data_IF_338340667678
#
_entry.id   IF_338340667678
#
_cell.length_a   1.000
_cell.length_b   1.000
_cell.length_c   1.000
_cell.angle_alpha   90.00
_cell.angle_beta   90.00
_cell.angle_gamma   90.00
#
_symmetry.space_group_name_H-M   'P 1'
#
loop_
_entity.id
_entity.type
_entity.pdbx_description
1 polymer ?
#
# COMPACT_ATOMS: atom_id res chain seq x y z
N UNK A 1 39.50 40.99 7.10
CA UNK A 1 39.13 40.87 6.14
C UNK A 1 37.89 39.92 5.85
N UNK A 2 36.68 40.38 5.97
CA UNK A 2 35.82 40.19 5.65
C UNK A 2 35.21 39.11 4.39
N UNK A 3 34.96 37.52 4.94
CA UNK A 3 34.74 36.81 3.62
C UNK A 3 33.38 36.97 3.10
N UNK A 4 32.78 36.87 1.91
CA UNK A 4 31.58 37.33 1.16
C UNK A 4 30.79 35.76 2.07
N UNK A 5 29.56 36.30 2.44
CA UNK A 5 28.59 34.83 2.27
C UNK A 5 28.20 34.95 0.77
N UNK A 6 28.28 33.71 0.43
CA UNK A 6 27.46 33.51 -0.92
C UNK A 6 26.06 33.14 -0.75
N UNK A 7 25.42 33.58 -1.72
CA UNK A 7 23.79 33.73 -1.34
C UNK A 7 23.60 32.45 -1.66
N UNK A 8 22.73 32.18 -0.65
CA UNK A 8 22.19 30.24 -0.64
C UNK A 8 21.45 30.71 -1.63
N UNK A 9 21.58 29.97 -2.83
CA UNK A 9 20.45 29.50 -3.82
C UNK A 9 19.46 29.13 -3.63
N UNK A 10 18.27 29.39 -3.38
CA UNK A 10 16.79 28.52 -3.53
C UNK A 10 17.43 27.01 -4.35
N UNK A 11 17.21 26.08 -3.55
CA UNK A 11 17.16 24.91 -4.28
C UNK A 11 16.00 24.47 -4.92
N UNK A 12 15.17 25.41 -5.47
CA UNK A 12 14.25 25.15 -6.05
C UNK A 12 14.83 24.51 -7.36
N UNK A 13 14.96 23.10 -6.69
CA UNK A 13 14.55 21.84 -7.49
C UNK A 13 13.10 21.90 -8.68
N UNK A 14 13.71 22.11 -9.98
CA UNK A 14 11.70 22.03 -10.27
C UNK A 14 11.30 20.92 -10.06
N UNK A 15 9.33 21.23 -9.47
CA UNK A 15 8.86 20.16 -9.08
C UNK A 15 8.51 18.89 -9.94
N UNK A 16 9.31 18.19 -9.25
CA UNK A 16 9.57 16.86 -9.96
C UNK A 16 8.33 16.16 -10.04
N UNK A 17 7.26 17.30 -11.15
CA UNK A 17 5.61 16.62 -10.95
C UNK A 17 5.66 17.05 -12.64
N UNK A 18 4.83 16.44 -13.34
CA UNK A 18 4.36 16.26 -14.28
C UNK A 18 2.75 17.07 -15.02
N UNK A 19 2.68 17.90 -15.70
CA UNK A 19 1.27 18.40 -15.99
C UNK A 19 0.19 17.41 -16.66
N UNK A 20 -1.11 17.87 -16.52
CA UNK A 20 -2.02 16.82 -17.10
C UNK A 20 -2.26 16.53 -18.63
N UNK A 21 -1.48 17.67 -18.79
CA UNK A 21 -1.30 17.41 -20.66
C UNK A 21 0.01 16.45 -21.14
N UNK A 22 0.89 16.91 -20.04
CA UNK A 22 1.81 16.01 -20.41
C UNK A 22 1.94 14.26 -19.77
N UNK A 23 0.81 14.13 -18.93
CA UNK A 23 0.58 12.90 -18.94
C UNK A 23 -0.40 12.25 -19.44
N UNK A 24 -1.43 13.00 -20.32
CA UNK A 24 -1.97 12.75 -21.38
C UNK A 24 -1.68 12.74 -22.68
N UNK A 25 -0.47 12.96 -22.68
CA UNK A 25 0.93 13.05 -24.25
C UNK A 25 1.46 12.04 -24.11
N UNK A 26 1.76 11.37 -22.38
CA UNK A 26 2.51 10.52 -22.45
C UNK A 26 2.55 8.79 -22.89
N UNK A 27 0.92 8.77 -23.90
CA UNK A 27 0.27 7.71 -24.11
C UNK A 27 0.62 6.52 -23.38
N UNK A 28 0.61 6.65 -21.86
CA UNK A 28 0.45 5.50 -21.25
C UNK A 28 -0.41 4.45 -21.73
N UNK A 29 0.06 3.19 -21.19
CA UNK A 29 -0.73 1.71 -21.86
C UNK A 29 -2.21 2.03 -21.29
N UNK A 30 -3.48 1.76 -21.82
CA UNK A 30 -4.38 1.59 -21.77
C UNK A 30 -4.50 0.64 -21.35
N UNK A 31 -5.62 0.53 -19.66
CA UNK A 31 -6.03 -0.60 -19.32
C UNK A 31 -7.37 -1.11 -20.44
N UNK A 32 -7.33 -2.37 -20.26
CA UNK A 32 -8.47 -3.10 -21.54
C UNK A 32 -9.11 -3.13 -20.42
N UNK A 33 -9.20 -3.99 -19.46
CA UNK A 33 -10.47 -3.78 -18.54
C UNK A 33 -10.30 -3.18 -16.83
N UNK A 34 -10.51 -1.79 -16.81
CA UNK A 34 -9.48 -0.58 -15.66
C UNK A 34 -11.01 -1.33 -14.44
N UNK A 35 -12.17 -1.94 -14.89
CA UNK A 35 -13.06 -2.10 -13.43
C UNK A 35 -12.35 -3.67 -12.57
N UNK A 36 -11.72 -4.18 -13.23
CA UNK A 36 -11.31 -5.59 -12.66
C UNK A 36 -10.06 -5.55 -12.07
N UNK A 37 -9.21 -4.49 -12.53
CA UNK A 37 -8.32 -4.39 -11.69
C UNK A 37 -8.62 -3.34 -10.52
N UNK A 38 -9.31 -2.28 -10.72
CA UNK A 38 -9.54 -1.17 -9.30
C UNK A 38 -10.27 -2.65 -8.61
N UNK A 39 -11.18 -3.33 -9.06
CA UNK A 39 -11.66 -4.34 -8.19
C UNK A 39 -10.92 -5.02 -7.65
N UNK A 40 -9.96 -5.50 -7.83
CA UNK A 40 -9.17 -6.43 -7.21
C UNK A 40 -8.19 -6.30 -6.62
N UNK A 41 -7.58 -4.66 -6.93
CA UNK A 41 -6.46 -3.55 -5.92
C UNK A 41 -7.92 -3.56 -4.45
N UNK A 42 -8.74 -3.12 -5.17
CA UNK A 42 -9.98 -2.39 -3.66
C UNK A 42 -10.13 -3.80 -2.83
N UNK A 43 -10.46 -5.31 -3.19
CA UNK A 43 -10.69 -5.90 -2.68
C UNK A 43 -9.41 -6.84 -1.67
N UNK A 44 -8.56 -6.81 -2.49
CA UNK A 44 -7.19 -7.00 -1.62
C UNK A 44 -6.64 -6.51 -0.59
N UNK A 45 -6.78 -5.04 -0.77
CA UNK A 45 -6.23 -3.87 0.42
C UNK A 45 -7.19 -3.10 1.45
N UNK A 46 -8.46 -3.44 0.82
CA UNK A 46 -9.46 -2.84 1.50
C UNK A 46 -9.38 -1.43 2.09
N UNK A 47 -8.79 -0.55 0.73
CA UNK A 47 -8.24 0.50 1.16
C UNK A 47 -9.18 1.68 2.10
N UNK A 48 -8.21 2.55 2.95
CA UNK A 48 -8.97 3.31 3.73
C UNK A 48 -8.34 4.84 2.47
N UNK A 49 -8.70 5.69 3.01
CA UNK A 49 -9.04 7.06 2.60
C UNK A 49 -7.14 7.47 3.44
N UNK A 50 -6.56 7.82 2.16
CA UNK A 50 -4.89 8.68 2.07
C UNK A 50 -3.48 7.33 2.09
N UNK A 51 -4.70 6.20 1.00
CA UNK A 51 -3.86 4.68 1.10
C UNK A 51 -3.20 4.58 -0.09
N UNK A 52 -2.52 4.56 -0.56
CA UNK A 52 -1.75 4.44 -2.27
C UNK A 52 -1.92 2.83 -2.39
N UNK A 53 -1.85 2.39 -3.56
CA UNK A 53 -2.20 1.01 -3.72
C UNK A 53 -0.82 1.21 -4.96
N UNK A 54 0.18 0.58 -5.28
CA UNK A 54 0.49 -0.09 -6.55
C UNK A 54 0.43 -1.55 -6.64
N UNK A 55 -0.10 -1.39 -8.32
CA UNK A 55 -0.56 -2.76 -8.67
C UNK A 55 0.63 -2.98 -9.71
N UNK A 56 0.93 -4.59 -9.94
CA UNK A 56 1.77 -4.92 -11.55
C UNK A 56 0.82 -5.67 -11.77
N UNK A 57 0.94 -5.43 -13.15
CA UNK A 57 -0.05 -6.06 -13.88
C UNK A 57 0.77 -6.99 -14.77
N UNK A 58 0.76 -8.49 -15.38
CA UNK A 58 1.34 -9.01 -16.36
C UNK A 58 1.07 -9.10 -17.54
N UNK A 59 1.73 -9.48 -18.63
CA UNK A 59 0.99 -8.75 -20.14
C UNK A 59 -0.24 -8.99 -20.75
N UNK A 60 -0.88 -9.81 -20.04
CA UNK A 60 -2.39 -10.28 -20.20
C UNK A 60 -3.32 -9.53 -19.35
N UNK A 61 -2.45 -7.91 -18.44
CA UNK A 61 -3.35 -7.42 -17.65
C UNK A 61 -4.27 -7.89 -16.37
N UNK A 62 -3.77 -9.29 -16.48
CA UNK A 62 -4.12 -10.05 -14.64
C UNK A 62 -2.92 -9.50 -13.73
N UNK A 63 -3.45 -8.74 -12.66
CA UNK A 63 -3.28 -8.76 -11.15
C UNK A 63 -1.69 -9.11 -10.94
N UNK A 64 -0.93 -9.39 -11.00
CA UNK A 64 0.35 -10.75 -10.65
C UNK A 64 0.98 -9.87 -9.30
N UNK A 65 0.72 -8.69 -8.73
CA UNK A 65 1.49 -7.92 -7.57
C UNK A 65 0.90 -7.00 -6.64
N UNK A 66 1.06 -6.59 -5.75
CA UNK A 66 0.13 -5.02 -5.07
C UNK A 66 0.63 -4.96 -4.06
N UNK A 67 1.35 -3.81 -3.72
CA UNK A 67 1.42 -3.17 -2.29
C UNK A 67 0.82 -2.35 -1.99
N UNK A 68 0.26 -1.55 -0.63
CA UNK A 68 -0.60 -0.84 0.06
C UNK A 68 0.61 -0.10 0.84
N UNK A 69 0.09 1.15 0.48
CA UNK A 69 1.09 2.17 1.98
C UNK A 69 0.26 3.26 2.13
N UNK A 70 0.22 3.61 3.33
CA UNK A 70 0.25 5.15 3.65
C UNK A 70 0.90 6.35 3.23
N UNK A 71 0.32 7.35 2.69
CA UNK A 71 1.04 8.73 1.91
C UNK A 71 0.94 9.41 3.51
N UNK A 72 2.49 10.07 3.66
CA UNK A 72 2.52 10.63 4.78
C UNK A 72 2.30 12.10 4.36
N UNK A 73 1.57 13.00 5.07
CA UNK A 73 0.52 14.69 5.17
C UNK A 73 2.30 15.19 4.95
N UNK A 74 2.08 15.97 3.61
CA UNK A 74 3.23 17.13 3.45
C UNK A 74 4.24 17.18 2.65
N UNK A 75 4.12 15.41 1.77
CA UNK A 75 4.82 14.91 0.99
C UNK A 75 4.52 15.39 -0.46
N UNK A 76 4.63 16.08 -1.05
CA UNK A 76 4.20 16.66 -2.72
C UNK A 76 5.29 16.35 -3.35
N UNK A 77 6.77 15.84 -3.10
CA UNK A 77 7.63 15.92 -3.67
C UNK A 77 7.59 14.81 -4.56
N UNK A 78 7.82 14.35 -6.05
CA UNK A 78 7.96 13.06 -6.63
C UNK A 78 9.09 12.49 -6.27
N UNK A 79 10.07 13.03 -5.68
CA UNK A 79 11.50 11.79 -5.69
C UNK A 79 10.99 11.27 -4.56
N UNK A 80 10.24 11.77 -3.39
CA UNK A 80 9.82 10.77 -2.22
C UNK A 80 9.11 9.64 -2.62
N UNK A 81 8.00 10.01 -3.45
CA UNK A 81 6.92 9.57 -4.25
C UNK A 81 7.90 7.89 -4.89
N UNK A 82 8.56 8.69 -5.86
CA UNK A 82 9.42 7.66 -6.55
C UNK A 82 9.71 6.48 -5.63
N UNK A 83 10.99 7.06 -4.37
CA UNK A 83 11.63 5.95 -3.58
C UNK A 83 10.67 5.00 -2.85
N UNK A 84 9.26 6.12 -2.32
CA UNK A 84 8.33 4.98 -1.57
C UNK A 84 7.51 3.89 -2.62
N UNK A 85 7.69 3.99 -4.29
CA UNK A 85 7.22 3.09 -4.86
C UNK A 85 8.09 2.08 -5.20
N UNK A 86 9.35 2.22 -5.46
CA UNK A 86 10.65 1.59 -5.48
C UNK A 86 11.00 0.82 -4.43
N UNK A 87 10.38 0.89 -3.26
CA UNK A 87 10.78 0.45 -2.26
C UNK A 87 9.45 -0.63 -1.67
N UNK A 88 7.91 -0.48 -2.32
CA UNK A 88 7.24 -1.61 -2.49
C UNK A 88 7.39 -2.01 -3.46
N UNK A 89 7.51 -1.97 -4.31
CA UNK A 89 8.07 -3.13 -5.86
C UNK A 89 9.31 -3.76 -5.74
N UNK A 90 10.36 -3.33 -4.94
CA UNK A 90 11.26 -4.65 -4.75
C UNK A 90 10.89 -5.74 -4.20
N UNK A 91 9.84 -5.46 -3.04
CA UNK A 91 9.05 -6.38 -1.81
C UNK A 91 8.47 -7.16 -2.55
N UNK A 92 7.96 -6.52 -3.59
CA UNK A 92 6.32 -7.87 -4.07
C UNK A 92 6.49 -8.18 -5.92
N UNK A 93 7.83 -8.03 -6.24
CA UNK A 93 8.07 -8.13 -7.55
C UNK A 93 9.76 -7.93 -8.08
N UNK A 94 9.88 -8.70 -8.52
CA UNK A 94 11.68 -8.90 -9.13
C UNK A 94 11.36 -7.93 -9.98
N UNK A 95 12.67 -6.99 -10.31
CA UNK A 95 12.65 -6.35 -11.45
C UNK A 95 13.05 -7.00 -12.64
N UNK A 96 12.66 -5.87 -13.31
CA UNK A 96 12.79 -6.74 -15.22
C UNK A 96 14.34 -5.90 -15.78
N UNK A 97 15.03 -5.33 -15.19
CA UNK A 97 15.90 -4.49 -15.92
C UNK A 97 17.00 -5.18 -16.73
N UNK A 98 16.78 -6.63 -17.14
CA UNK A 98 18.11 -7.55 -17.43
C UNK A 98 16.73 -7.86 -18.99
N UNK A 99 15.14 -7.42 -18.86
CA UNK A 99 15.17 -7.52 -20.05
C UNK A 99 14.99 -6.32 -21.33
N UNK A 100 14.94 -6.59 -22.54
CA UNK A 100 15.27 -5.73 -23.94
C UNK A 100 13.60 -4.82 -23.95
N UNK A 101 12.65 -5.59 -23.47
CA UNK A 101 11.42 -4.36 -23.81
C UNK A 101 10.59 -4.81 -22.34
N UNK A 102 10.01 -4.15 -21.55
CA UNK A 102 9.27 -4.29 -20.24
C UNK A 102 8.31 -5.22 -20.58
N UNK A 103 7.66 -6.44 -19.61
CA UNK A 103 6.63 -7.02 -19.91
C UNK A 103 5.41 -6.52 -19.34
N UNK A 104 5.83 -6.43 -17.95
CA UNK A 104 4.43 -6.03 -17.19
C UNK A 104 4.38 -4.55 -17.01
N UNK A 105 3.22 -4.18 -16.36
CA UNK A 105 2.80 -2.74 -16.13
C UNK A 105 2.38 -2.35 -14.95
N UNK A 106 3.06 -1.46 -14.33
CA UNK A 106 2.53 -0.67 -12.93
C UNK A 106 1.50 0.02 -12.87
N UNK A 107 0.37 -0.08 -12.46
CA UNK A 107 -0.66 0.95 -11.69
C UNK A 107 -0.69 1.14 -10.41
N UNK A 108 -1.20 2.43 -10.34
CA UNK A 108 -0.87 3.44 -9.06
C UNK A 108 -2.50 3.67 -8.98
N UNK A 109 -3.16 3.43 -7.60
CA UNK A 109 -4.32 3.65 -7.31
C UNK A 109 -4.35 4.18 -5.91
N UNK A 110 -4.56 5.77 -6.13
CA UNK A 110 -4.42 6.61 -4.97
C UNK A 110 -5.89 7.12 -4.57
N UNK A 111 -6.45 6.82 -3.13
CA UNK A 111 -7.15 6.76 -2.47
C UNK A 111 -7.50 8.08 -1.38
N UNK A 112 -7.99 8.77 -2.07
CA UNK A 112 -8.22 10.24 -1.51
C UNK A 112 -9.46 10.57 -1.35
N UNK A 113 -10.01 11.81 -0.21
CA UNK A 113 -11.32 11.98 0.08
C UNK A 113 -11.37 12.90 -1.25
N UNK A 114 -12.77 13.93 -0.98
CA UNK A 114 -12.70 14.47 -2.16
C UNK A 114 -13.28 14.42 -3.38
N UNK A 115 -12.63 15.67 -4.67
CA UNK A 115 -12.62 15.11 -6.15
C UNK A 115 -11.83 14.30 -6.57
N UNK A 116 -12.00 13.75 -7.84
CA UNK A 116 -11.45 13.30 -8.49
C UNK A 116 -10.37 14.05 -9.77
N UNK A 117 -10.40 15.68 -9.43
CA UNK A 117 -10.18 16.19 -10.53
C UNK A 117 -8.51 16.56 -10.27
N UNK A 118 -7.70 16.67 -11.48
CA UNK A 118 -6.58 16.83 -10.87
C UNK A 118 -5.98 17.62 -10.42
N UNK A 119 -4.61 17.17 -9.55
CA UNK A 119 -3.93 18.24 -7.89
C UNK A 119 -2.23 18.27 -8.13
N UNK A 120 -1.52 19.19 -7.75
CA UNK A 120 -0.30 19.10 -7.69
C UNK A 120 0.57 17.74 -7.53
N UNK A 121 -0.29 17.25 -6.57
CA UNK A 121 -0.09 16.17 -6.00
C UNK A 121 0.27 14.92 -6.76
N UNK A 122 -1.27 14.57 -7.64
CA UNK A 122 -1.00 13.57 -8.52
C UNK A 122 -0.13 13.74 -9.49
N UNK A 123 -0.20 14.92 -9.91
CA UNK A 123 1.47 15.40 -10.81
C UNK A 123 3.11 14.98 -10.07
N UNK A 124 3.11 15.16 -9.12
CA UNK A 124 4.33 14.67 -8.44
C UNK A 124 4.15 12.74 -8.27
N UNK A 125 2.52 12.27 -7.73
CA UNK A 125 2.81 10.40 -8.14
C UNK A 125 3.27 10.35 -9.38
N UNK A 126 2.54 10.80 -10.84
CA UNK A 126 2.78 10.18 -11.97
C UNK A 126 4.14 10.53 -12.18
N UNK A 127 4.47 11.73 -12.03
CA UNK A 127 6.35 11.58 -12.12
C UNK A 127 7.09 10.55 -11.20
N UNK A 128 6.76 10.35 -10.00
CA UNK A 128 7.05 9.43 -9.08
C UNK A 128 7.15 7.93 -9.57
N UNK A 129 6.17 7.28 -10.38
CA UNK A 129 5.33 6.37 -10.51
C UNK A 129 6.51 6.30 -12.06
N UNK A 130 6.42 7.29 -13.01
CA UNK A 130 7.17 7.46 -13.96
C UNK A 130 8.74 6.52 -13.83
N UNK A 131 9.13 7.35 -13.43
CA UNK A 131 10.45 7.27 -12.85
C UNK A 131 10.58 6.07 -11.74
N UNK A 132 10.00 5.67 -10.69
CA UNK A 132 10.33 4.14 -10.54
C UNK A 132 9.81 3.09 -11.91
N UNK A 133 9.28 3.08 -12.25
CA UNK A 133 8.77 2.25 -13.47
C UNK A 133 10.00 1.91 -14.23
N UNK A 134 10.90 3.38 -14.80
CA UNK A 134 12.13 3.23 -15.63
C UNK A 134 12.98 2.38 -14.56
N UNK A 135 13.28 2.56 -13.13
CA UNK A 135 13.92 2.01 -12.61
C UNK A 135 13.91 0.93 -12.15
N UNK A 136 12.57 0.30 -12.01
CA UNK A 136 12.40 -1.11 -11.98
C UNK A 136 12.11 -2.20 -13.46
N UNK A 137 12.04 -1.17 -14.43
CA UNK A 137 11.87 -2.14 -15.75
C UNK A 137 10.31 -2.71 -16.07
N UNK A 138 9.88 -1.34 -15.36
CA UNK A 138 8.49 -2.14 -15.95
C UNK A 138 7.38 -0.35 -16.66
N UNK A 139 6.63 -0.84 -17.47
CA UNK A 139 5.66 0.19 -18.55
C UNK A 139 4.97 0.53 -17.27
N UNK A 140 5.31 2.41 -17.39
CA UNK A 140 4.30 2.97 -16.55
C UNK A 140 3.05 2.84 -17.16
N UNK A 141 1.94 2.69 -16.05
CA UNK A 141 0.69 2.61 -16.64
C UNK A 141 -0.09 3.18 -15.91
N UNK A 142 -1.56 2.83 -15.73
CA UNK A 142 -2.33 4.02 -15.31
C UNK A 142 -2.88 4.67 -13.72
N UNK A 143 -3.02 6.10 -13.89
CA UNK A 143 -3.00 6.48 -12.25
C UNK A 143 -4.92 6.66 -12.11
N UNK A 144 -4.96 5.72 -10.86
CA UNK A 144 -6.78 5.98 -10.82
C UNK A 144 -6.85 6.24 -9.50
N UNK A 145 -7.54 7.56 -9.29
CA UNK A 145 -8.03 7.92 -7.91
C UNK A 145 -9.20 7.58 -7.57
N UNK A 146 -9.19 6.97 -6.45
CA UNK A 146 -10.37 6.70 -5.86
C UNK A 146 -11.09 7.37 -4.63
N UNK A 147 -12.40 7.63 -4.92
CA UNK A 147 -12.75 8.70 -4.08
C UNK A 147 -14.22 8.09 -3.37
N UNK A 148 -15.19 8.81 -2.68
CA UNK A 148 -16.35 8.53 -2.26
C UNK A 148 -17.30 8.38 -3.60
N UNK A 149 -17.20 9.32 -4.86
CA UNK A 149 -18.08 9.23 -5.80
C UNK A 149 -17.78 8.05 -6.46
N UNK A 150 -16.99 7.06 -6.54
CA UNK A 150 -16.16 5.82 -7.51
C UNK A 150 -14.94 6.21 -7.81
N UNK A 151 -14.46 5.41 -8.96
CA UNK A 151 -13.22 5.26 -9.20
C UNK A 151 -12.96 6.32 -10.51
N UNK A 152 -11.86 6.77 -10.76
CA UNK A 152 -11.31 7.33 -12.45
C UNK A 152 -10.18 7.24 -12.72
N UNK A 153 -9.31 7.65 -14.34
CA UNK A 153 -8.55 7.32 -14.75
C UNK A 153 -8.06 8.57 -14.91
N UNK A 154 -7.26 8.88 -14.44
CA UNK A 154 -6.88 10.51 -14.94
C UNK A 154 -5.99 10.65 -16.16
N UNK A 155 -6.52 11.38 -16.95
CA UNK A 155 -6.30 11.67 -18.13
C UNK A 155 -6.93 11.25 -19.60
N UNK A 156 -7.69 10.17 -18.76
CA UNK A 156 -8.47 9.21 -19.64
C UNK A 156 -10.32 9.36 -19.97
N UNK A 157 -10.56 10.02 -19.19
CA UNK A 157 -11.98 10.45 -19.15
C UNK A 157 -12.93 8.82 -18.61
N UNK A 158 -12.32 7.70 -18.16
CA UNK A 158 -12.75 6.53 -18.03
C UNK A 158 -13.01 6.78 -16.38
N UNK A 159 -13.85 5.66 -16.14
CA UNK A 159 -14.41 5.68 -14.61
C UNK A 159 -15.47 5.46 -14.51
N UNK A 160 -16.19 4.70 -12.90
CA UNK A 160 -17.17 4.21 -12.68
C UNK A 160 -16.95 4.05 -11.10
N UNK A 161 -18.84 3.95 -10.72
CA UNK A 161 -19.30 4.48 -9.68
C UNK A 161 -18.93 3.72 -8.09
N UNK A 162 -18.36 2.10 -9.07
CA UNK A 162 -17.86 1.06 -8.00
C UNK A 162 -16.61 0.60 -8.70
N UNK A 163 -15.66 0.20 -7.69
CA UNK A 163 -15.69 0.41 -5.89
C UNK A 163 -15.98 2.07 -5.87
N UNK A 164 -16.08 2.14 -4.47
CA UNK A 164 -15.96 3.43 -3.82
C UNK A 164 -15.46 3.92 -2.33
N UNK A 165 -14.56 4.83 -2.15
CA UNK A 165 -14.17 4.75 -0.69
C UNK A 165 -15.18 4.89 0.08
N UNK A 166 -15.02 3.78 1.15
CA UNK A 166 -15.77 3.42 2.27
C UNK A 166 -17.11 2.53 2.04
N UNK A 167 -17.01 2.03 0.74
CA UNK A 167 -18.03 0.84 0.88
C UNK A 167 -17.30 -0.47 1.25
N UNK A 168 -17.33 -0.87 2.63
CA UNK A 168 -17.35 -1.93 3.07
C UNK A 168 -17.81 -2.70 1.92
N UNK A 169 -16.79 -3.71 1.32
CA UNK A 169 -17.52 -5.36 0.30
C UNK A 169 -17.91 -5.70 1.47
N UNK A 170 -19.84 -6.10 1.35
CA UNK A 170 -20.09 -7.03 1.78
C UNK A 170 -19.72 -8.04 0.83
N UNK A 171 -18.94 -9.00 1.64
CA UNK A 171 -18.52 -10.75 1.40
C UNK A 171 -20.10 -10.53 1.23
N UNK A 172 -20.99 -11.43 -0.11
CA UNK A 172 -21.67 -11.85 -0.13
C UNK A 172 -21.81 -13.25 0.94
N UNK A 173 -21.79 -13.24 2.03
CA UNK A 173 -21.98 -15.05 3.07
C UNK A 173 -23.48 -15.26 2.47
N UNK A 174 -23.44 -16.35 1.14
CA UNK A 174 -24.14 -16.98 1.36
C UNK A 174 -25.23 -16.90 2.43
N UNK A 175 -26.25 -16.78 2.88
CA UNK A 175 -27.00 -17.02 3.86
C UNK A 175 -27.17 -18.21 3.89
N UNK A 176 -26.58 -19.29 5.41
CA UNK A 176 -26.52 -20.57 5.38
C UNK A 176 -28.26 -20.88 6.19
N UNK A 177 -29.26 -21.38 5.42
CA UNK A 177 -30.45 -21.69 5.66
C UNK A 177 -30.54 -21.61 7.51
N UNK A 178 -31.03 -20.78 7.56
CA UNK A 178 -31.42 -20.12 9.15
C UNK A 178 -33.03 -21.32 8.77
N UNK A 179 -32.65 -22.48 9.41
CA UNK A 179 -33.70 -23.30 9.53
C UNK A 179 -34.93 -22.26 10.64
N UNK A 180 -36.20 -21.92 10.39
CA UNK A 180 -37.21 -21.68 10.91
C UNK A 180 -37.73 -22.21 12.06
N UNK A 181 -36.88 -22.30 13.23
CA UNK A 181 -37.80 -23.37 14.31
C UNK A 181 -38.93 -22.52 14.82
N UNK A 182 -40.14 -23.55 14.18
CA UNK A 182 -41.60 -22.82 14.59
C UNK A 182 -41.72 -22.95 16.24
N UNK A 183 -42.76 -21.74 16.72
CA UNK A 183 -43.05 -21.60 17.50
C UNK A 183 -44.50 -22.23 17.97
N UNK A 184 -44.08 -23.44 19.17
CA UNK A 184 -45.53 -24.42 18.69
C UNK A 184 -45.86 -25.02 20.63
N UNK A 185 -46.05 -23.91 21.65
CA UNK A 185 -47.18 -24.32 22.31
C UNK A 185 -46.87 -25.12 23.68
N UNK A 186 -47.63 -24.79 25.03
CA UNK A 186 -47.59 -24.95 26.02
C UNK A 186 -48.09 -26.67 26.43
N UNK A 187 -47.04 -27.00 27.68
CA UNK A 187 -47.87 -27.74 28.63
C UNK A 187 -47.95 -29.35 28.69
N UNK A 188 -47.65 -30.02 29.18
CA UNK A 188 -47.13 -30.17 30.84
C UNK A 188 -46.64 -31.04 31.34
N UNK A 189 -46.01 -30.71 32.62
CA UNK A 189 -44.90 -31.24 33.41
C UNK A 189 -45.68 -33.05 33.64
N UNK A 190 -44.80 -33.62 34.61
CA UNK A 190 -44.98 -34.39 35.61
C UNK A 190 -44.22 -34.11 36.35
N UNK A 191 -44.53 -34.07 37.97
CA UNK A 191 -43.28 -34.10 39.09
C UNK A 191 -43.32 -35.74 38.93
N UNK A 192 -41.94 -35.67 40.02
CA UNK A 192 -42.04 -37.54 41.10
C UNK A 192 -40.43 -38.34 40.40
N UNK A 193 -39.63 -38.96 41.51
CA UNK A 193 -39.78 -38.60 42.74
C UNK A 193 -38.33 -39.17 43.25
N UNK A 194 -37.18 -38.57 43.95
CA UNK A 194 -37.06 -39.08 44.63
C UNK A 194 -36.13 -40.94 44.47
N UNK A 195 -35.32 -41.01 44.29
CA UNK A 195 -34.13 -41.56 44.85
C UNK A 195 -32.80 -41.38 44.88
N UNK A 196 -32.12 -41.65 45.94
CA UNK A 196 -30.37 -41.46 46.31
C UNK A 196 -29.14 -42.73 46.76
N UNK A 197 -28.15 -43.10 45.91
CA UNK A 197 -27.26 -43.22 46.45
C UNK A 197 -25.98 -42.93 45.36
N UNK A 198 -25.14 -41.92 46.51
CA UNK A 198 -24.53 -41.99 47.75
C UNK A 198 -22.89 -43.32 47.11
N UNK A 199 -21.91 -42.19 47.48
CA UNK A 199 -20.73 -42.51 47.61
C UNK A 199 -19.59 -43.20 46.67
N UNK A 200 -18.36 -42.64 46.31
CA UNK A 200 -17.04 -41.96 46.85
C UNK A 200 -16.07 -41.55 46.59
N UNK A 201 -15.47 -40.79 46.80
CA UNK A 201 -14.64 -39.76 46.68
C UNK A 201 -13.15 -40.53 46.69
N UNK A 202 -11.66 -40.00 47.08
CA UNK A 202 -11.32 -39.02 46.54
C UNK A 202 -9.35 -39.47 45.72
N UNK A 203 -8.96 -38.80 45.07
CA UNK A 203 -7.21 -38.89 44.71
C UNK A 203 -6.72 -38.08 43.54
N UNK A 204 -5.51 -37.26 43.56
CA UNK A 204 -4.67 -36.44 44.88
C UNK A 204 -3.86 -35.76 43.72
N UNK A 205 -3.56 -34.98 44.87
CA UNK A 205 -2.14 -33.95 44.40
C UNK A 205 -1.76 -33.19 43.23
N UNK A 206 -1.89 -31.77 43.59
CA UNK A 206 -0.70 -31.08 43.03
C UNK A 206 0.27 -31.27 43.23
N UNK A 207 1.74 -30.65 43.14
CA UNK A 207 2.29 -29.62 42.68
C UNK A 207 2.74 -28.94 41.63
N UNK A 208 3.00 -27.43 41.94
CA UNK A 208 2.82 -25.97 42.48
C UNK A 208 4.84 -25.63 41.88
N UNK A 209 4.32 -24.17 41.70
CA UNK A 209 5.10 -23.11 41.75
C UNK A 209 6.29 -22.59 40.59
N UNK A 210 6.74 -21.89 40.38
CA UNK A 210 7.18 -20.07 40.90
C UNK A 210 7.54 -19.57 39.25
N UNK A 211 7.11 -18.57 39.18
CA UNK A 211 7.43 -16.94 39.63
C UNK A 211 8.87 -16.85 39.11
N UNK A 212 9.05 -15.55 38.53
CA UNK A 212 10.11 -14.81 38.11
C UNK A 212 10.08 -14.14 36.90
N UNK A 213 9.56 -12.99 37.29
CA UNK A 213 10.09 -11.67 38.26
C UNK A 213 10.94 -10.36 37.13
N UNK A 214 10.26 -9.76 36.48
CA UNK A 214 11.26 -8.17 36.39
C UNK A 214 12.14 -8.37 34.95
N UNK A 215 11.93 -6.76 34.19
CA UNK A 215 13.03 -6.29 33.45
C UNK A 215 12.65 -5.39 32.82
N UNK A 216 12.35 -3.85 33.02
CA UNK A 216 11.68 -3.00 32.59
C UNK A 216 13.01 -2.63 31.63
N UNK A 217 12.67 -2.30 30.14
CA UNK A 217 13.48 -1.31 29.37
C UNK A 217 13.21 -0.54 28.34
N UNK A 218 12.55 0.48 29.66
CA UNK A 218 12.86 2.07 28.91
C UNK A 218 13.92 2.71 29.08
N UNK A 219 14.64 2.56 28.26
CA UNK A 219 16.30 3.25 27.89
C UNK A 219 17.39 2.52 27.46
N UNK A 220 17.01 2.59 26.27
CA UNK A 220 18.14 2.00 25.31
C UNK A 220 18.13 3.19 24.00
N UNK A 221 17.94 3.80 24.04
CA UNK A 221 17.64 5.06 22.30
C UNK A 221 18.31 6.56 22.89
N UNK A 222 19.44 6.54 23.24
CA UNK A 222 19.98 7.49 22.91
C UNK A 222 21.17 7.36 23.08
N UNK A 223 21.81 7.61 21.49
CA UNK A 223 23.57 7.41 21.06
C UNK A 223 23.61 6.70 20.23
N UNK A 224 23.58 6.99 18.55
CA UNK A 224 24.22 6.41 17.64
C UNK A 224 23.55 7.11 16.33
N UNK A 225 24.07 8.53 16.54
CA UNK A 225 24.27 9.11 16.02
C UNK A 225 25.41 10.33 15.79
N UNK A 226 26.64 9.73 14.62
CA UNK A 226 27.19 10.77 14.51
C UNK A 226 28.68 9.51 13.87
N UNK A 227 28.71 9.56 12.97
CA UNK A 227 29.77 8.69 12.05
C UNK A 227 30.20 9.16 10.96
N UNK A 228 30.65 9.97 10.31
CA UNK A 228 30.78 10.10 8.60
C UNK A 228 31.75 9.22 8.32
N UNK A 229 31.11 9.01 6.99
CA UNK A 229 31.59 8.11 6.13
C UNK A 229 32.39 8.31 5.07
N UNK A 230 34.07 8.12 5.51
CA UNK A 230 35.30 8.63 4.83
C UNK A 230 34.77 7.95 3.63
N UNK A 231 35.16 8.79 2.57
CA UNK A 231 35.23 8.09 1.27
C UNK A 231 36.85 8.44 0.36
N UNK A 232 36.94 6.87 0.68
CA UNK A 232 38.48 7.00 -0.36
C UNK A 232 38.44 7.56 -1.71
N UNK A 233 39.17 9.10 -2.31
CA UNK A 233 39.34 9.64 -3.33
C UNK A 233 40.29 8.43 -4.57
N UNK A 234 39.63 7.93 -4.66
CA UNK A 234 40.54 7.10 -5.93
C UNK A 234 40.31 7.88 -7.18
N UNK A 235 41.80 8.44 -7.17
CA UNK A 235 42.61 8.71 -8.10
C UNK A 235 42.89 8.02 -9.57
N UNK A 236 41.97 7.90 -10.64
CA UNK A 236 42.62 7.72 -11.77
C UNK A 236 43.42 7.89 -12.43
N UNK A 237 44.82 7.51 -13.09
CA UNK A 237 46.02 7.85 -13.55
C UNK A 237 45.29 8.45 -14.85
N UNK A 238 46.15 9.67 -15.23
CA UNK A 238 45.74 10.22 -17.28
C UNK A 238 46.68 9.79 -17.50
N UNK A 239 46.59 8.54 -18.70
CA UNK A 239 47.43 8.25 -19.68
C UNK A 239 47.70 9.32 -20.67
N UNK A 240 48.75 9.67 -20.64
CA UNK A 240 49.05 10.79 -21.90
C UNK A 240 48.66 10.02 -23.44
N UNK A 241 48.53 11.17 -24.09
CA UNK A 241 48.51 10.84 -25.78
C UNK A 241 48.98 11.55 -26.54
N UNK A 242 49.81 12.22 -26.89
CA UNK A 242 50.75 12.36 -28.15
C UNK A 242 50.15 14.11 -28.41
#
# INVERSE_FOLDING_TARGET
MPVPSLPAEPASSPPRAIGPQEWTAANVPLLGNPREVVTGLYERHSPAAGTVVVGVLDPDERLRASASFTRRPGDSDGWVFRNTLLAQLRRVIPHDLRRRVPVRTAVLLHCREGESRWTAEDGAWMWGLRDACTLHGLRCGAYVTLTGAGWQILGEGRGGRHPRLGSRTTLFVPAADEVPTRPGQLGPLPEQRVESAERLAPGDEMPEQRAGRGGSLTERAAGLLSRPIDTPREQWPRTAAR
#
